data_IF_632698048104
#
_entry.id   IF_632698048104
#
_cell.length_a   1.000
_cell.length_b   1.000
_cell.length_c   1.000
_cell.angle_alpha   90.00
_cell.angle_beta   90.00
_cell.angle_gamma   90.00
#
_symmetry.space_group_name_H-M   'P 1'
#
loop_
_entity.id
_entity.type
_entity.pdbx_description
1 polymer ?
#
# COMPACT_ATOMS: atom_id res chain seq x y z
N UNK A 1 4.74 -30.26 -1.70
CA UNK A 1 3.57 -29.87 -1.28
C UNK A 1 3.10 -29.41 -2.34
N UNK A 2 1.88 -29.47 -3.10
CA UNK A 2 1.80 -28.82 -4.70
C UNK A 2 1.13 -27.37 -4.31
N UNK A 3 1.43 -26.99 -5.36
CA UNK A 3 1.96 -25.36 -5.18
C UNK A 3 0.30 -24.85 -5.24
N UNK A 4 0.05 -24.26 -4.19
CA UNK A 4 -1.87 -23.56 -4.69
C UNK A 4 -1.62 -22.55 -5.61
N UNK A 5 -0.85 -22.33 -6.37
CA UNK A 5 -1.00 -20.87 -7.80
C UNK A 5 -2.13 -21.48 -8.63
N UNK A 6 -2.41 -22.92 -8.56
CA UNK A 6 -3.08 -22.99 -9.60
C UNK A 6 -4.25 -23.25 -9.15
N UNK A 7 -4.50 -23.33 -7.89
CA UNK A 7 -5.90 -23.65 -7.11
C UNK A 7 -6.51 -22.57 -7.15
N UNK A 8 -7.01 -22.15 -8.16
CA UNK A 8 -8.20 -20.72 -8.14
C UNK A 8 -9.85 -21.31 -7.48
N UNK A 9 -9.96 -20.69 -5.98
CA UNK A 9 -11.36 -20.93 -5.44
C UNK A 9 -11.73 -19.68 -6.02
N UNK A 10 -12.31 -20.29 -7.02
CA UNK A 10 -13.39 -19.26 -7.59
C UNK A 10 -14.88 -19.66 -7.90
N UNK A 11 -15.54 -18.91 -7.34
CA UNK A 11 -17.02 -19.45 -7.34
C UNK A 11 -17.47 -19.77 -9.04
N UNK A 12 -18.22 -21.29 -8.57
CA UNK A 12 -18.87 -21.59 -9.78
C UNK A 12 -19.62 -21.12 -10.52
N UNK A 13 -19.76 -21.47 -11.85
CA UNK A 13 -21.06 -20.95 -12.06
C UNK A 13 -22.29 -21.42 -11.53
N UNK A 14 -23.49 -20.93 -11.53
CA UNK A 14 -24.55 -21.73 -10.71
C UNK A 14 -25.04 -22.74 -11.71
N UNK A 15 -25.28 -24.04 -11.45
CA UNK A 15 -25.47 -25.45 -12.41
C UNK A 15 -26.06 -26.19 -11.61
N UNK A 16 -27.18 -25.49 -10.15
CA UNK A 16 -27.58 -26.47 -9.49
C UNK A 16 -28.04 -26.10 -7.66
N UNK A 17 -26.30 -26.93 -7.17
CA UNK A 17 -26.20 -26.73 -6.55
C UNK A 17 -25.26 -25.03 -6.39
N UNK A 18 -25.76 -24.04 -4.82
CA UNK A 18 -24.95 -22.75 -4.97
C UNK A 18 -23.50 -23.10 -4.65
N UNK A 19 -22.56 -22.39 -5.42
CA UNK A 19 -21.06 -22.34 -4.98
C UNK A 19 -20.83 -22.10 -3.53
N UNK A 20 -20.12 -23.13 -3.21
CA UNK A 20 -19.65 -23.12 -1.52
C UNK A 20 -18.17 -22.03 -1.15
N UNK A 21 -18.22 -20.52 -2.21
CA UNK A 21 -16.94 -19.83 -2.40
C UNK A 21 -17.27 -18.59 -2.24
N UNK A 22 -17.16 -18.28 -1.27
CA UNK A 22 -16.83 -16.94 -0.64
C UNK A 22 -15.63 -17.61 0.34
N UNK A 23 -14.62 -17.17 0.68
CA UNK A 23 -13.79 -16.76 1.39
C UNK A 23 -14.07 -16.83 2.65
N UNK A 24 -14.29 -17.78 3.67
CA UNK A 24 -14.09 -17.21 4.97
C UNK A 24 -13.88 -16.37 5.54
N UNK A 25 -14.47 -15.10 6.45
CA UNK A 25 -14.01 -14.01 6.70
C UNK A 25 -12.50 -14.07 7.74
N UNK A 26 -12.64 -15.11 8.33
CA UNK A 26 -11.45 -15.46 9.01
C UNK A 26 -9.96 -15.69 8.16
N UNK A 27 -10.17 -16.11 7.19
CA UNK A 27 -8.87 -16.69 6.03
C UNK A 27 -8.94 -15.64 4.68
N UNK A 28 -9.71 -15.00 4.49
CA UNK A 28 -10.12 -14.47 3.12
C UNK A 28 -8.45 -14.28 2.16
N UNK A 29 -7.44 -13.29 3.44
CA UNK A 29 -6.40 -12.75 3.16
C UNK A 29 -5.17 -13.99 2.89
N UNK A 30 -5.49 -15.10 3.32
CA UNK A 30 -4.65 -16.42 3.36
C UNK A 30 -4.84 -17.41 2.34
N UNK A 31 -3.61 -18.01 1.87
CA UNK A 31 -3.97 -19.18 0.95
C UNK A 31 -4.65 -20.33 1.34
N UNK A 32 -5.62 -21.14 0.16
CA UNK A 32 -5.11 -20.60 -1.13
C UNK A 32 -6.87 -19.10 -1.41
N UNK A 33 -7.15 -18.55 -0.46
CA UNK A 33 -7.89 -17.57 -0.71
C UNK A 33 -7.35 -16.16 -1.45
N UNK A 34 -6.58 -15.96 -0.86
CA UNK A 34 -5.85 -14.74 -1.30
C UNK A 34 -5.62 -14.27 -2.70
N UNK A 35 -5.42 -15.53 -3.15
CA UNK A 35 -5.24 -15.68 -4.70
C UNK A 35 -6.56 -15.31 -5.42
N UNK A 36 -7.62 -15.76 -4.77
CA UNK A 36 -8.94 -14.55 -5.47
C UNK A 36 -9.36 -13.41 -4.89
N UNK A 37 -9.22 -13.26 -3.96
CA UNK A 37 -9.91 -12.26 -2.76
C UNK A 37 -9.32 -11.01 -2.97
N UNK A 38 -8.08 -10.69 -3.17
CA UNK A 38 -7.31 -9.61 -3.54
C UNK A 38 -7.89 -9.06 -4.72
N UNK A 39 -8.31 -9.73 -5.53
CA UNK A 39 -9.03 -8.83 -6.67
C UNK A 39 -10.70 -8.77 -6.90
N UNK A 40 -10.93 -9.50 -5.76
CA UNK A 40 -12.59 -9.44 -5.47
C UNK A 40 -12.70 -8.90 -4.17
N UNK A 41 -12.43 -7.72 -3.87
CA UNK A 41 -12.30 -7.59 -1.77
C UNK A 41 -13.53 -6.69 -1.81
N UNK A 42 -14.53 -6.26 -3.35
CA UNK A 42 -15.85 -5.66 -3.00
C UNK A 42 -16.91 -6.91 -2.96
N UNK A 43 -16.48 -8.04 -2.98
CA UNK A 43 -17.48 -9.15 -2.72
C UNK A 43 -17.21 -9.70 -1.09
N UNK A 44 -16.21 -9.58 -0.73
CA UNK A 44 -16.28 -9.90 0.80
C UNK A 44 -16.57 -8.92 1.55
N UNK A 45 -15.85 -7.91 1.65
CA UNK A 45 -16.16 -6.76 2.28
C UNK A 45 -16.66 -5.65 1.52
N UNK A 46 -17.17 -5.01 3.20
CA UNK A 46 -17.93 -3.62 2.64
C UNK A 46 -16.69 -2.26 1.93
N UNK A 47 -17.07 -1.78 1.24
CA UNK A 47 -16.43 -0.68 0.37
C UNK A 47 -17.07 0.91 0.15
N UNK A 48 -16.38 1.71 -0.29
CA UNK A 48 -16.75 3.44 -0.57
C UNK A 48 -15.62 3.23 -1.98
N UNK A 49 -16.73 3.84 -2.84
CA UNK A 49 -16.08 4.04 -4.05
C UNK A 49 -15.15 5.47 -4.18
N UNK A 50 -13.77 5.64 -4.90
CA UNK A 50 -13.37 6.31 -5.04
C UNK A 50 -13.39 7.08 -6.60
N UNK A 51 -14.30 8.00 -6.76
CA UNK A 51 -14.69 8.20 -8.20
C UNK A 51 -13.08 9.03 -9.16
N UNK A 52 -13.63 8.29 -10.21
CA UNK A 52 -12.54 8.97 -11.24
C UNK A 52 -12.66 10.05 -11.95
N UNK A 53 -14.02 10.58 -11.82
CA UNK A 53 -14.36 11.47 -12.54
C UNK A 53 -14.81 11.35 -14.20
N UNK A 54 -15.55 12.64 -14.21
CA UNK A 54 -15.86 12.17 -16.10
C UNK A 54 -15.06 12.28 -17.36
N UNK A 55 -13.45 13.27 -16.81
CA UNK A 55 -12.47 13.24 -17.07
C UNK A 55 -12.37 12.28 -18.22
N UNK A 56 -10.99 13.10 -19.36
CA UNK A 56 -10.80 11.92 -20.28
C UNK A 56 -9.39 11.29 -19.02
N UNK A 57 -9.47 9.86 -19.07
CA UNK A 57 -8.38 9.07 -18.64
C UNK A 57 -6.57 9.85 -18.81
N UNK A 58 -5.98 9.81 -18.32
CA UNK A 58 -4.38 10.13 -19.05
C UNK A 58 -4.04 8.93 -19.60
N UNK A 59 -3.64 9.13 -21.00
CA UNK A 59 -3.60 8.23 -22.01
C UNK A 59 -1.48 7.47 -21.27
N UNK A 60 -1.63 6.12 -21.30
CA UNK A 60 -0.18 5.61 -21.09
C UNK A 60 0.29 5.46 -22.68
N UNK A 61 1.06 6.22 -23.41
CA UNK A 61 1.83 5.21 -24.65
C UNK A 61 2.13 3.82 -24.42
N UNK A 62 2.25 3.37 -25.48
CA UNK A 62 2.64 1.78 -25.65
C UNK A 62 3.61 1.90 -26.40
N UNK A 63 5.08 1.14 -26.13
CA UNK A 63 5.95 0.78 -26.20
C UNK A 63 6.41 -0.53 -26.18
N UNK A 64 5.77 -1.15 -26.51
CA UNK A 64 5.92 -2.75 -25.94
C UNK A 64 7.60 -3.46 -26.43
N UNK A 65 7.79 -3.91 -25.36
CA UNK A 65 9.52 -4.97 -25.11
C UNK A 65 9.07 -6.27 -24.70
N UNK A 66 9.41 -7.28 -25.00
CA UNK A 66 9.06 -8.48 -24.49
C UNK A 66 10.56 -8.63 -24.26
N UNK A 67 9.94 -8.69 -22.45
CA UNK A 67 10.88 -8.73 -21.45
C UNK A 67 10.81 -10.42 -20.59
N UNK A 68 9.94 -11.26 -20.92
CA UNK A 68 9.22 -12.17 -20.21
C UNK A 68 11.07 -13.23 -20.18
N UNK A 69 11.61 -13.24 -21.79
CA UNK A 69 12.84 -14.03 -21.61
C UNK A 69 14.29 -13.24 -21.13
N UNK A 70 13.52 -12.06 -20.35
CA UNK A 70 14.97 -11.38 -20.02
C UNK A 70 15.45 -12.15 -18.82
N UNK A 71 16.78 -12.36 -18.50
CA UNK A 71 17.73 -12.87 -17.37
C UNK A 71 17.75 -12.47 -15.82
N UNK A 72 17.00 -12.94 -15.17
CA UNK A 72 17.15 -12.12 -13.83
C UNK A 72 17.83 -13.01 -13.12
N UNK A 73 17.77 -12.51 -12.27
CA UNK A 73 18.24 -13.50 -10.66
C UNK A 73 16.68 -13.85 -9.66
N UNK A 74 16.38 -15.39 -9.84
CA UNK A 74 15.67 -16.08 -9.03
C UNK A 74 15.59 -15.71 -7.58
N UNK A 75 14.49 -16.67 -6.95
CA UNK A 75 14.19 -16.29 -5.62
C UNK A 75 15.86 -17.04 -4.94
N UNK A 76 15.97 -18.00 -5.11
CA UNK A 76 17.33 -19.01 -5.48
C UNK A 76 18.50 -18.59 -5.20
N UNK A 77 19.07 -16.94 -6.12
CA UNK A 77 19.83 -16.61 -6.28
C UNK A 77 20.37 -17.31 -7.74
N UNK A 78 19.36 -18.48 -8.21
CA UNK A 78 19.98 -18.96 -9.68
C UNK A 78 19.61 -17.91 -10.90
N UNK A 79 19.93 -17.91 -11.79
CA UNK A 79 19.75 -17.16 -13.06
C UNK A 79 18.45 -17.84 -13.98
N UNK A 80 17.40 -16.94 -14.07
CA UNK A 80 15.97 -17.58 -14.29
C UNK A 80 15.23 -16.53 -15.48
N UNK A 81 14.38 -16.66 -15.77
CA UNK A 81 13.90 -15.85 -17.00
C UNK A 81 13.05 -14.41 -16.00
N UNK A 82 12.52 -13.66 -16.73
CA UNK A 82 11.23 -12.81 -15.83
C UNK A 82 10.21 -13.29 -15.48
N UNK A 83 9.43 -14.06 -16.94
CA UNK A 83 8.40 -14.52 -16.58
C UNK A 83 8.54 -15.85 -15.44
N UNK A 84 9.38 -16.88 -14.89
CA UNK A 84 9.33 -17.63 -14.69
C UNK A 84 9.59 -17.08 -12.81
N UNK A 85 10.34 -15.45 -13.11
CA UNK A 85 10.12 -15.31 -11.76
C UNK A 85 8.90 -14.45 -11.15
N UNK A 86 8.04 -14.24 -12.20
CA UNK A 86 6.98 -13.49 -11.92
C UNK A 86 6.19 -14.67 -11.62
N UNK A 87 6.08 -16.24 -12.07
CA UNK A 87 5.18 -16.93 -11.46
C UNK A 87 5.83 -17.62 -10.24
N UNK A 88 6.51 -17.65 -10.07
CA UNK A 88 7.64 -18.34 -8.58
C UNK A 88 7.04 -17.34 -7.93
N UNK A 89 7.02 -16.09 -7.94
CA UNK A 89 6.56 -15.33 -6.84
C UNK A 89 5.35 -14.50 -7.17
N UNK A 90 4.12 -15.59 -7.41
CA UNK A 90 2.68 -15.79 -7.40
C UNK A 90 2.13 -13.60 -7.66
N UNK A 91 2.84 -13.52 -8.65
CA UNK A 91 2.42 -12.40 -9.49
C UNK A 91 0.78 -12.48 -10.01
N UNK A 92 -0.06 -11.51 -10.08
CA UNK A 92 -1.55 -11.26 -10.53
C UNK A 92 -1.41 -10.53 -11.34
N UNK A 93 -0.39 -9.02 -11.27
CA UNK A 93 -0.18 -7.99 -12.31
C UNK A 93 1.03 -7.76 -12.25
N UNK A 94 2.05 -7.05 -13.46
CA UNK A 94 3.55 -6.36 -13.55
C UNK A 94 3.09 -6.09 -14.71
N UNK A 95 3.60 -4.02 -14.10
CA UNK A 95 3.74 -3.45 -15.51
C UNK A 95 5.03 -2.36 -14.91
N UNK A 96 5.69 -2.04 -16.19
CA UNK A 96 6.67 -1.41 -16.48
C UNK A 96 6.60 -0.33 -17.50
N UNK A 97 6.63 1.19 -16.67
CA UNK A 97 6.37 2.30 -17.37
C UNK A 97 7.80 2.87 -17.42
N UNK A 98 8.35 3.05 -18.61
CA UNK A 98 9.79 3.79 -19.33
C UNK A 98 9.43 5.10 -19.61
N UNK A 99 9.69 6.29 -19.55
CA UNK A 99 9.92 7.52 -19.71
C UNK A 99 7.94 8.18 -20.09
N UNK A 100 7.30 7.64 -19.44
CA UNK A 100 5.85 7.87 -19.26
C UNK A 100 5.36 6.85 -20.04
N UNK A 101 5.72 5.46 -20.80
CA UNK A 101 4.97 4.89 -21.68
C UNK A 101 5.13 3.08 -21.13
N UNK A 102 4.07 2.41 -21.35
CA UNK A 102 3.97 1.20 -21.55
C UNK A 102 5.49 0.32 -21.98
N UNK A 103 6.44 -0.33 -21.26
CA UNK A 103 6.98 -0.92 -22.14
C UNK A 103 6.59 -2.40 -21.98
N UNK A 104 5.98 -3.02 -20.85
CA UNK A 104 6.08 -4.26 -20.48
C UNK A 104 4.61 -4.63 -19.38
N UNK A 105 3.46 -5.00 -19.89
CA UNK A 105 2.33 -5.12 -19.27
C UNK A 105 2.27 -7.09 -19.39
N UNK A 106 1.93 -7.46 -18.10
CA UNK A 106 1.67 -8.84 -17.96
C UNK A 106 0.18 -8.93 -16.79
N UNK A 107 -0.60 -9.59 -17.08
CA UNK A 107 -1.76 -10.40 -16.60
C UNK A 107 -1.91 -11.84 -15.84
N UNK A 108 -1.87 -11.95 -14.87
CA UNK A 108 -2.18 -13.65 -13.98
C UNK A 108 -3.21 -13.45 -13.21
N UNK A 109 -3.69 -14.62 -13.51
CA UNK A 109 -4.52 -15.72 -12.17
C UNK A 109 -5.87 -14.91 -12.68
N UNK A 110 -5.82 -14.67 -13.36
CA UNK A 110 -7.42 -14.12 -13.79
C UNK A 110 -7.97 -12.68 -13.83
N UNK A 111 -6.67 -12.15 -13.40
CA UNK A 111 -6.70 -10.58 -13.76
C UNK A 111 -6.80 -10.18 -15.00
N UNK A 112 -7.03 -8.49 -15.33
CA UNK A 112 -7.42 -7.87 -16.75
C UNK A 112 -7.02 -6.40 -16.19
N UNK A 113 -7.08 -5.65 -16.98
CA UNK A 113 -6.55 -4.37 -17.14
C UNK A 113 -7.75 -3.38 -15.98
N UNK A 114 -8.82 -3.70 -15.88
CA UNK A 114 -9.85 -3.01 -15.40
C UNK A 114 -10.09 -3.90 -13.83
N UNK A 115 -9.13 -5.25 -13.94
CA UNK A 115 -9.25 -5.82 -12.39
C UNK A 115 -8.84 -4.47 -11.19
N UNK A 116 -9.81 -4.37 -9.98
CA UNK A 116 -9.44 -4.01 -8.90
C UNK A 116 -8.55 -4.91 -8.51
N UNK A 117 -7.26 -4.76 -7.96
CA UNK A 117 -6.32 -5.30 -7.06
C UNK A 117 -6.09 -4.89 -5.37
N UNK A 118 -6.77 -5.42 -4.39
CA UNK A 118 -6.17 -4.75 -3.14
C UNK A 118 -4.60 -4.58 -2.82
N UNK A 119 -4.42 -3.05 -2.50
CA UNK A 119 -2.89 -2.65 -2.66
C UNK A 119 -2.31 -2.74 -1.02
N UNK A 120 -2.81 -3.47 0.25
CA UNK A 120 -2.29 -3.34 1.07
C UNK A 120 -1.56 -2.37 1.48
N UNK A 121 -0.58 -1.94 2.16
CA UNK A 121 0.08 -0.73 2.57
C UNK A 121 1.00 -0.14 1.74
N UNK A 122 0.39 -0.30 0.22
CA UNK A 122 0.90 0.63 -0.77
C UNK A 122 -0.19 2.28 -0.71
N UNK A 123 -1.38 1.58 -0.13
CA UNK A 123 -2.22 2.52 -0.07
C UNK A 123 -1.80 3.74 1.05
N UNK A 124 -0.55 3.29 1.83
CA UNK A 124 0.58 4.39 2.64
C UNK A 124 0.56 5.43 1.77
N UNK A 125 1.39 5.21 0.72
CA UNK A 125 2.15 6.27 -0.27
C UNK A 125 1.35 7.31 -1.08
N UNK A 126 0.01 6.71 -0.95
CA UNK A 126 -1.28 7.71 -1.76
C UNK A 126 -1.92 8.84 -0.95
N UNK A 127 -1.79 8.08 0.46
CA UNK A 127 -2.51 8.93 1.72
C UNK A 127 -1.41 10.23 1.79
N UNK A 128 0.10 9.92 1.90
CA UNK A 128 0.86 10.67 2.46
C UNK A 128 1.11 12.00 0.92
N UNK A 129 0.76 11.21 -0.23
CA UNK A 129 0.90 12.36 -1.66
C UNK A 129 -0.54 12.95 -1.12
N UNK A 130 -1.67 13.06 -0.63
CA UNK A 130 -2.75 13.30 -0.62
C UNK A 130 -2.65 14.27 0.64
N UNK A 131 -1.50 13.99 1.53
CA UNK A 131 -1.58 15.12 2.73
C UNK A 131 -0.60 16.30 2.10
N UNK A 132 0.25 15.58 1.45
CA UNK A 132 1.51 16.80 0.78
C UNK A 132 0.38 17.85 -0.42
N UNK A 133 -0.21 17.45 -0.78
CA UNK A 133 -1.30 18.49 -1.46
C UNK A 133 -2.30 19.32 -0.72
N UNK A 134 -2.60 18.31 0.65
CA UNK A 134 -3.69 19.71 1.28
C UNK A 134 -2.72 20.31 2.22
N UNK A 135 -0.87 19.76 2.71
CA UNK A 135 -0.22 20.75 2.99
C UNK A 135 0.17 22.30 1.95
N UNK A 136 0.36 21.66 0.57
CA UNK A 136 0.29 22.89 -0.09
C UNK A 136 -0.84 23.85 -0.19
N UNK A 137 -1.98 23.56 0.32
CA UNK A 137 -3.06 23.94 0.36
C UNK A 137 -3.36 24.78 1.68
N UNK A 138 -2.61 24.52 2.14
CA UNK A 138 -2.45 25.23 3.62
C UNK A 138 -3.57 24.81 4.75
N UNK A 139 -3.91 23.54 4.52
CA UNK A 139 -5.25 23.02 4.80
C UNK A 139 -4.07 21.67 6.29
N UNK A 140 -3.23 21.76 6.22
CA UNK A 140 -2.44 20.69 7.04
C UNK A 140 -0.69 21.25 6.75
N UNK A 141 -0.34 21.60 8.79
CA UNK A 141 0.67 22.05 8.85
C UNK A 141 1.98 20.72 9.10
N UNK A 142 2.48 20.54 8.93
CA UNK A 142 3.18 19.27 9.77
C UNK A 142 4.06 19.32 10.60
N UNK A 143 4.47 20.47 11.43
CA UNK A 143 5.02 20.70 12.14
C UNK A 143 3.57 21.26 13.40
N UNK A 144 2.90 20.91 13.22
CA UNK A 144 1.43 21.05 14.25
C UNK A 144 1.35 20.27 14.86
N UNK A 145 0.94 19.47 16.23
CA UNK A 145 0.65 18.05 16.79
C UNK A 145 -0.58 17.70 15.95
N UNK A 146 -0.63 16.21 16.29
CA UNK A 146 -1.73 15.99 16.11
C UNK A 146 -3.17 16.17 16.61
N UNK A 147 -2.60 16.40 18.41
CA UNK A 147 -4.00 16.99 19.00
C UNK A 147 -4.49 18.77 18.28
N UNK A 148 -3.72 19.07 17.54
CA UNK A 148 -4.35 20.35 17.25
C UNK A 148 -5.72 19.97 16.10
N UNK A 149 -5.35 18.87 15.33
CA UNK A 149 -6.55 18.36 14.66
C UNK A 149 -7.33 17.76 15.36
N UNK A 150 -7.55 16.71 15.71
CA UNK A 150 -8.31 15.66 16.86
C UNK A 150 -8.11 16.04 18.34
N UNK A 151 -8.79 16.83 19.28
CA UNK A 151 -8.30 17.26 20.42
C UNK A 151 -8.35 16.39 21.20
N UNK A 152 -9.58 15.04 20.74
CA UNK A 152 -9.78 13.79 21.58
C UNK A 152 -8.46 12.86 21.84
N UNK A 153 -7.12 13.27 21.28
CA UNK A 153 -6.14 12.65 21.44
C UNK A 153 -5.21 13.36 22.52
N UNK A 154 -5.75 14.18 23.32
CA UNK A 154 -4.78 14.95 24.32
C UNK A 154 -5.00 13.60 25.90
N UNK A 155 -5.34 12.81 25.83
CA UNK A 155 -5.56 11.81 26.78
C UNK A 155 -4.99 10.12 26.23
N UNK A 156 -4.23 10.78 25.44
CA UNK A 156 -3.34 9.25 24.53
C UNK A 156 -1.77 9.47 24.53
N UNK A 157 -1.27 8.36 23.71
CA UNK A 157 -0.02 8.31 23.81
C UNK A 157 0.26 9.35 22.48
N UNK A 158 -0.72 9.69 21.41
CA UNK A 158 -0.32 10.90 20.52
C UNK A 158 0.15 11.73 20.67
N UNK A 159 -0.33 12.77 22.02
CA UNK A 159 -0.49 13.76 22.93
C UNK A 159 1.40 13.88 22.34
N UNK A 160 1.50 15.27 21.57
CA UNK A 160 3.25 16.12 21.75
C UNK A 160 3.67 15.11 20.18
N UNK A 161 2.97 14.34 19.60
CA UNK A 161 3.24 13.76 18.35
C UNK A 161 2.98 14.96 17.35
N UNK A 162 3.85 15.30 16.30
CA UNK A 162 3.75 16.42 15.49
C UNK A 162 3.28 15.27 14.22
N UNK A 163 2.37 16.49 13.00
CA UNK A 163 2.24 15.79 11.63
C UNK A 163 3.25 14.71 11.11
N UNK A 164 4.49 15.37 10.81
CA UNK A 164 5.35 14.95 10.47
C UNK A 164 6.32 13.52 10.86
N UNK A 165 5.81 13.94 12.19
CA UNK A 165 6.36 12.27 13.13
C UNK A 165 5.47 11.52 12.47
N UNK A 166 4.20 11.54 12.13
CA UNK A 166 2.81 10.56 11.34
C UNK A 166 3.27 10.76 10.58
N UNK A 167 3.84 11.33 9.50
CA UNK A 167 4.26 10.95 8.39
C UNK A 167 5.82 10.06 8.10
N UNK A 168 6.26 10.36 8.50
CA UNK A 168 7.79 9.07 9.00
C UNK A 168 7.89 8.26 9.39
N UNK A 169 6.73 7.76 10.64
CA UNK A 169 6.49 6.81 11.40
C UNK A 169 7.79 6.94 12.49
N UNK A 170 7.54 7.90 13.02
CA UNK A 170 8.59 8.05 13.85
C UNK A 170 7.67 8.77 14.94
N UNK A 171 6.49 8.19 15.51
CA UNK A 171 5.83 8.68 16.70
C UNK A 171 6.59 7.82 17.53
N UNK A 172 6.48 8.08 19.05
CA UNK A 172 6.95 6.92 20.10
C UNK A 172 5.64 6.04 20.88
N UNK A 173 4.54 5.81 20.30
CA UNK A 173 3.09 5.26 20.50
C UNK A 173 3.38 3.63 20.44
N UNK A 174 3.24 3.05 21.61
CA UNK A 174 3.12 1.84 21.38
C UNK A 174 1.94 0.96 20.84
N UNK A 175 2.97 0.45 19.85
CA UNK A 175 1.71 -0.48 18.63
C UNK A 175 2.92 -1.25 18.15
N UNK A 176 2.22 -2.83 18.11
CA UNK A 176 2.24 -3.91 17.45
C UNK A 176 1.99 -4.36 16.45
N UNK A 177 3.04 -4.70 14.96
CA UNK A 177 2.79 -4.94 13.59
C UNK A 177 2.99 -6.41 13.77
N UNK A 178 2.72 -7.26 15.04
CA UNK A 178 2.41 -8.77 14.77
C UNK A 178 1.32 -9.25 13.92
N UNK A 179 1.46 -9.64 13.24
CA UNK A 179 0.18 -10.23 11.92
C UNK A 179 0.33 -11.78 12.23
N UNK A 180 0.75 -11.89 13.38
CA UNK A 180 0.80 -13.62 13.88
C UNK A 180 -0.12 -13.95 15.46
N UNK A 181 -0.22 -12.21 16.04
CA UNK A 181 -0.98 -12.75 16.82
C UNK A 181 -2.31 -11.83 16.87
N UNK A 182 -3.53 -12.06 17.06
CA UNK A 182 -4.68 -11.44 16.54
C UNK A 182 -5.08 -10.69 17.96
N UNK A 183 -4.41 -10.44 19.02
CA UNK A 183 -4.64 -9.85 19.88
C UNK A 183 -3.43 -8.87 20.37
N UNK A 184 -2.27 -8.41 18.97
CA UNK A 184 -1.60 -7.09 19.23
C UNK A 184 -2.75 -6.52 18.22
N UNK A 185 -2.38 -5.19 18.55
CA UNK A 185 -2.50 -3.89 18.18
C UNK A 185 -2.94 -3.82 16.53
N UNK A 186 -2.54 -4.37 16.05
CA UNK A 186 -2.61 -4.61 14.37
C UNK A 186 -3.80 -5.96 14.39
N UNK A 187 -3.82 -6.89 15.20
CA UNK A 187 -5.11 -7.42 15.26
C UNK A 187 -6.30 -7.07 15.41
N UNK A 188 -6.15 -6.23 16.27
CA UNK A 188 -7.20 -4.82 16.90
C UNK A 188 -7.90 -4.36 15.82
N UNK A 189 -6.87 -3.78 14.65
CA UNK A 189 -6.77 -2.97 13.62
C UNK A 189 -7.72 -4.21 12.79
N UNK A 190 -7.38 -5.43 12.29
CA UNK A 190 -8.08 -6.15 11.45
C UNK A 190 -9.61 -6.40 11.87
N UNK A 191 -10.02 -6.41 12.95
CA UNK A 191 -11.60 -6.70 14.05
C UNK A 191 -12.25 -5.28 14.09
N UNK A 192 -10.94 -4.32 14.10
CA UNK A 192 -12.34 -3.13 14.47
C UNK A 192 -12.32 -2.23 12.97
N UNK A 193 -11.74 -2.85 11.82
CA UNK A 193 -11.83 -2.27 10.70
C UNK A 193 -12.99 -3.08 9.60
N UNK A 194 -13.17 -4.19 10.40
CA UNK A 194 -14.17 -5.50 9.99
C UNK A 194 -13.74 -6.08 8.86
N UNK A 195 -11.96 -6.37 8.56
CA UNK A 195 -11.33 -7.19 7.94
C UNK A 195 -11.16 -8.55 8.29
N UNK A 196 -11.14 -9.26 9.81
CA UNK A 196 -11.55 -10.50 10.20
C UNK A 196 -12.80 -10.20 11.42
N UNK A 197 -13.74 -11.76 11.95
CA UNK A 197 -14.13 -11.58 12.92
C UNK A 197 -13.01 -11.51 14.31
N UNK A 198 -13.50 -11.33 15.53
CA UNK A 198 -12.90 -11.71 16.29
C UNK A 198 -12.25 -13.39 16.09
N UNK A 199 -11.29 -13.16 16.52
CA UNK A 199 -11.01 -15.13 16.64
C UNK A 199 -11.55 -15.97 17.57
N UNK A 200 -11.80 -17.14 16.98
CA UNK A 200 -12.67 -18.40 17.45
C UNK A 200 -11.77 -18.43 19.12
N UNK A 201 -12.64 -18.66 19.64
CA UNK A 201 -12.06 -19.04 21.21
C UNK A 201 -11.85 -18.05 22.32
N UNK A 202 -12.27 -16.63 21.49
CA UNK A 202 -12.06 -15.43 22.53
C UNK A 202 -12.81 -15.25 23.45
N UNK A 203 -12.63 -14.60 24.67
CA UNK A 203 -13.29 -14.61 25.88
C UNK A 203 -14.62 -13.56 25.20
N UNK A 204 -15.88 -14.24 25.40
CA UNK A 204 -16.94 -13.16 25.08
C UNK A 204 -17.25 -11.83 25.98
N UNK A 205 -16.44 -11.68 26.90
CA UNK A 205 -16.16 -10.51 27.79
C UNK A 205 -14.99 -9.48 26.94
N UNK A 206 -14.32 -9.69 26.09
CA UNK A 206 -13.18 -9.06 25.61
C UNK A 206 -13.77 -8.18 24.97
N UNK A 207 -13.33 -6.79 25.49
CA UNK A 207 -13.73 -5.29 25.02
C UNK A 207 -12.57 -5.55 23.43
N UNK A 208 -13.31 -5.83 22.48
CA UNK A 208 -12.59 -5.29 21.01
C UNK A 208 -13.06 -4.40 20.50
N UNK A 209 -12.18 -3.57 19.90
CA UNK A 209 -12.17 -1.86 19.46
C UNK A 209 -13.73 -2.15 18.23
N UNK A 210 -14.43 -0.98 18.24
CA UNK A 210 -15.39 -1.27 17.92
C UNK A 210 -15.61 -0.79 16.07
N UNK A 211 -14.48 0.47 15.99
CA UNK A 211 -13.95 0.87 14.72
C UNK A 211 -12.45 1.16 14.89
N UNK A 212 -11.75 1.74 13.34
CA UNK A 212 -10.47 1.75 14.08
C UNK A 212 -9.99 3.31 14.59
N UNK A 213 -10.98 4.26 14.74
CA UNK A 213 -10.65 5.36 15.52
C UNK A 213 -10.83 5.34 16.69
N UNK A 214 -11.12 3.66 17.21
CA UNK A 214 -11.52 3.26 18.79
C UNK A 214 -10.34 2.76 19.08
N UNK A 215 -9.71 1.84 18.11
CA UNK A 215 -8.35 1.54 18.33
C UNK A 215 -7.20 2.50 18.84
N UNK A 216 -7.00 3.96 18.27
CA UNK A 216 -6.27 4.87 18.10
C UNK A 216 -6.37 5.66 19.46
N UNK A 217 -8.00 5.65 20.43
CA UNK A 217 -7.84 6.14 21.21
C UNK A 217 -7.71 5.43 22.29
N UNK A 218 -7.69 3.94 21.93
CA UNK A 218 -6.90 3.06 23.18
C UNK A 218 -5.57 3.18 22.94
N UNK A 219 -4.78 3.77 22.67
CA UNK A 219 -3.27 3.60 22.55
C UNK A 219 -3.04 4.74 23.80
N UNK A 220 -2.53 4.18 24.28
CA UNK A 220 -2.21 5.34 26.47
C UNK A 220 -0.81 5.12 26.00
N UNK A 221 -0.31 4.67 25.65
CA UNK A 221 1.36 3.83 26.24
C UNK A 221 2.39 4.43 25.03
N UNK A 222 3.48 4.98 25.41
CA UNK A 222 4.63 5.52 24.73
C UNK A 222 5.85 4.90 24.91
N UNK A 223 6.64 4.13 24.15
CA UNK A 223 7.54 3.32 24.25
C UNK A 223 8.99 3.80 24.06
N UNK A 224 8.73 5.22 23.55
CA UNK A 224 10.00 6.49 23.46
C UNK A 224 9.79 7.68 22.91
N UNK A 225 10.75 8.83 22.93
CA UNK A 225 10.06 9.83 22.94
C UNK A 225 9.94 10.04 21.20
N UNK A 226 8.60 10.85 20.53
CA UNK A 226 8.47 10.87 19.18
C UNK A 226 9.69 11.45 18.87
N UNK A 227 10.04 11.04 17.57
CA UNK A 227 11.00 11.58 16.48
C UNK A 227 11.91 11.27 16.73
N UNK A 228 12.59 9.86 17.54
CA UNK A 228 14.02 9.50 17.65
C UNK A 228 14.22 7.95 16.91
N UNK A 229 12.96 7.32 16.21
CA UNK A 229 13.23 6.13 15.61
C UNK A 229 12.65 5.90 15.00
N UNK A 230 12.64 5.82 13.84
CA UNK A 230 11.37 5.02 12.31
C UNK A 230 11.20 3.52 13.08
N UNK A 231 9.97 3.06 13.42
CA UNK A 231 8.70 2.37 13.89
C UNK A 231 7.65 1.98 12.67
N UNK A 232 7.71 0.97 11.76
CA UNK A 232 6.51 1.02 10.78
C UNK A 232 5.24 0.73 11.96
N UNK A 233 4.58 1.45 11.81
CA UNK A 233 2.95 1.37 12.41
C UNK A 233 1.66 1.48 11.26
N UNK A 234 0.96 0.95 11.07
CA UNK A 234 0.21 1.05 10.35
C UNK A 234 -1.05 1.95 10.60
N UNK A 235 -1.47 1.89 11.72
CA UNK A 235 -2.19 2.63 12.34
C UNK A 235 -2.11 4.38 12.35
N UNK A 236 -0.85 4.56 12.34
CA UNK A 236 -0.56 6.09 11.75
C UNK A 236 -1.04 6.62 10.44
N UNK A 237 -1.06 5.89 9.39
CA UNK A 237 -1.76 6.34 8.57
C UNK A 237 -3.21 6.39 8.66
N UNK A 238 -3.91 5.86 9.21
CA UNK A 238 -5.83 5.59 9.97
C UNK A 238 -6.10 6.98 10.65
N UNK A 239 -4.96 6.99 11.39
CA UNK A 239 -4.51 8.86 12.27
C UNK A 239 -4.15 9.82 11.15
N UNK A 240 -3.20 10.08 10.14
CA UNK A 240 -3.65 10.89 9.20
C UNK A 240 -4.41 11.32 8.67
N UNK A 241 -5.29 10.11 8.28
CA UNK A 241 -6.73 10.13 7.66
C UNK A 241 -7.16 10.59 8.01
N UNK A 242 -7.87 10.56 9.73
CA UNK A 242 -8.73 11.40 9.93
C UNK A 242 -8.63 12.91 10.34
N UNK A 243 -6.89 13.73 10.26
CA UNK A 243 -6.84 14.47 10.11
C UNK A 243 -7.42 15.20 9.31
N UNK A 244 -7.08 14.28 8.05
CA UNK A 244 -7.27 14.84 6.65
C UNK A 244 -9.05 14.94 6.30
N UNK A 245 -9.83 13.94 7.17
CA UNK A 245 -11.29 14.24 7.15
C UNK A 245 -11.67 15.35 7.74
N UNK A 246 -10.97 15.93 9.00
CA UNK A 246 -11.23 16.93 10.35
C UNK A 246 -10.71 18.27 9.12
N UNK A 247 -9.98 18.62 8.98
CA UNK A 247 -9.68 19.51 8.11
C UNK A 247 -10.51 20.06 6.73
N UNK A 248 -11.14 18.72 6.18
CA UNK A 248 -11.78 19.23 4.64
C UNK A 248 -13.12 18.91 4.91
N UNK A 249 -13.91 18.46 6.06
CA UNK A 249 -15.04 18.10 6.17
C UNK A 249 -15.32 17.03 4.81
N UNK A 250 -14.67 16.43 4.57
CA UNK A 250 -14.89 15.44 3.69
C UNK A 250 -14.63 14.11 4.10
N UNK A 251 -14.93 12.76 3.45
CA UNK A 251 -14.62 11.34 3.73
C UNK A 251 -13.47 11.11 2.80
N UNK A 252 -12.71 10.06 3.36
CA UNK A 252 -11.72 10.25 3.22
C UNK A 252 -11.52 9.29 1.33
N UNK A 253 -12.61 8.84 1.05
CA UNK A 253 -12.57 8.16 -0.62
C UNK A 253 -13.22 9.62 -1.59
N UNK A 254 -13.86 10.80 -1.18
CA UNK A 254 -14.23 11.53 -1.31
C UNK A 254 -13.17 12.85 -1.60
N UNK A 255 -12.23 13.27 -1.00
CA UNK A 255 -11.15 13.40 -0.72
C UNK A 255 -9.84 12.58 -1.30
N UNK A 256 -9.51 11.24 -1.96
CA UNK A 256 -9.00 11.07 -2.83
C UNK A 256 -9.48 10.86 -4.15
N UNK A 257 -10.95 11.04 -4.06
CA UNK A 257 -11.31 11.62 -5.24
C UNK A 257 -11.18 13.00 -6.31
N UNK A 258 -11.31 13.92 -5.23
CA UNK A 258 -11.37 15.42 -5.59
C UNK A 258 -9.91 15.97 -5.87
N UNK A 259 -8.70 15.37 -4.92
CA UNK A 259 -7.33 15.63 -4.70
C UNK A 259 -6.40 15.14 -5.49
N UNK A 260 -6.61 13.62 -5.71
CA UNK A 260 -5.94 12.92 -6.38
C UNK A 260 -6.66 12.25 -7.89
N UNK A 261 -7.40 11.25 -7.40
CA UNK A 261 -8.18 10.38 -8.44
C UNK A 261 -8.27 10.99 -9.97
N UNK A 262 -8.93 11.71 -9.68
CA UNK A 262 -9.97 12.95 -11.26
C UNK A 262 -8.47 13.52 -11.45
N UNK A 263 -7.79 14.06 -10.65
CA UNK A 263 -6.81 14.63 -11.62
C UNK A 263 -5.43 14.02 -12.08
N UNK A 264 -5.30 12.68 -11.70
CA UNK A 264 -3.71 12.08 -12.34
C UNK A 264 -4.58 11.43 -13.41
N UNK A 265 -6.02 11.58 -14.04
CA UNK A 265 -6.89 10.62 -15.44
C UNK A 265 -6.39 9.68 -14.68
N UNK A 266 -6.94 8.90 -13.91
CA UNK A 266 -7.46 7.28 -13.58
C UNK A 266 -8.43 7.23 -14.74
N UNK A 267 -7.86 5.66 -15.35
CA UNK A 267 -8.81 5.08 -15.90
C UNK A 267 -10.03 4.06 -15.45
N UNK A 268 -9.77 3.89 -14.14
CA UNK A 268 -10.74 3.44 -13.19
C UNK A 268 -10.73 3.90 -12.23
N UNK A 269 -12.18 3.75 -11.48
CA UNK A 269 -12.56 4.07 -9.82
C UNK A 269 -11.91 3.10 -8.98
N UNK A 270 -11.52 3.67 -8.08
CA UNK A 270 -11.07 2.73 -6.83
C UNK A 270 -12.04 2.33 -5.97
N UNK A 271 -11.48 1.70 -5.15
CA UNK A 271 -12.42 1.78 -3.50
C UNK A 271 -11.72 1.42 -2.58
N UNK A 272 -11.91 1.80 -1.41
CA UNK A 272 -11.66 1.59 -0.36
C UNK A 272 -12.25 0.59 0.51
N UNK A 273 -11.88 -0.54 1.34
CA UNK A 273 -12.59 -1.02 2.62
C UNK A 273 -13.00 0.16 3.76
N UNK A 274 -14.28 -0.27 4.00
CA UNK A 274 -15.06 0.58 4.95
C UNK A 274 -15.38 -0.01 6.53
N UNK A 275 -14.68 0.33 7.72
CA UNK A 275 -14.82 -0.38 9.02
C UNK A 275 -16.27 -0.07 9.45
N UNK A 276 -16.80 -0.73 10.15
CA UNK A 276 -18.26 -0.21 10.58
C UNK A 276 -19.00 1.06 11.05
N UNK A 277 -18.08 1.41 11.16
CA UNK A 277 -18.53 3.14 11.60
C UNK A 277 -18.60 3.86 9.77
N UNK A 278 -18.21 3.25 9.05
CA UNK A 278 -17.94 3.81 7.55
C UNK A 278 -16.45 4.58 7.30
N UNK A 279 -15.83 4.42 7.87
CA UNK A 279 -14.00 4.91 7.96
C UNK A 279 -13.84 4.45 7.16
N UNK A 280 -12.78 5.00 5.98
CA UNK A 280 -11.47 4.02 5.18
C UNK A 280 -10.79 3.71 5.37
N UNK A 281 -10.22 2.26 5.58
CA UNK A 281 -8.89 1.61 5.73
C UNK A 281 -7.90 2.37 5.16
N UNK A 282 -7.49 3.27 6.16
CA UNK A 282 -6.41 4.29 4.61
C UNK A 282 -4.54 3.83 4.58
N UNK A 283 -4.31 2.20 5.70
CA UNK A 283 -3.58 2.08 6.05
C UNK A 283 -2.94 0.55 5.08
N UNK A 284 -4.60 0.28 4.44
CA UNK A 284 -4.31 -1.13 3.50
C UNK A 284 -5.54 -0.83 2.46
N UNK A 285 -6.69 -0.29 2.59
CA UNK A 285 -7.82 -0.92 2.14
C UNK A 285 -8.05 -0.31 0.68
N UNK A 286 -6.95 0.55 -0.21
CA UNK A 286 -7.30 0.84 -1.52
C UNK A 286 -7.17 -0.52 -2.09
N UNK A 287 -8.28 -0.19 -3.24
CA UNK A 287 -8.17 -0.87 -4.35
C UNK A 287 -8.27 -0.45 -5.93
N UNK A 288 -7.33 -0.85 -6.27
CA UNK A 288 -7.30 0.41 -7.81
C UNK A 288 -6.69 -0.85 -8.81
N UNK A 289 -6.88 -0.70 -10.15
CA UNK A 289 -6.25 -0.98 -11.42
C UNK A 289 -4.77 -0.93 -11.17
N UNK A 290 -3.86 -2.42 -12.24
CA UNK A 290 -2.84 -2.04 -12.40
C UNK A 290 -1.81 -0.82 -13.27
N UNK A 291 -2.57 -0.52 -13.85
CA UNK A 291 -2.35 1.24 -14.76
C UNK A 291 -2.15 2.37 -13.56
N UNK A 292 -3.78 2.10 -12.86
CA UNK A 292 -3.84 3.36 -12.00
C UNK A 292 -2.80 3.38 -10.76
N UNK A 293 -2.34 2.20 -10.64
CA UNK A 293 -1.19 2.62 -9.67
C UNK A 293 0.02 3.02 -10.73
N UNK A 294 -0.06 2.24 -11.98
CA UNK A 294 1.28 2.84 -12.32
C UNK A 294 1.25 4.37 -13.26
N UNK A 295 -0.06 4.94 -13.19
CA UNK A 295 0.18 6.54 -12.95
C UNK A 295 0.21 7.04 -11.93
N UNK A 296 -0.19 6.45 -10.59
CA UNK A 296 0.72 6.97 -9.84
C UNK A 296 2.29 7.01 -9.27
N UNK A 297 3.11 6.33 -9.73
CA UNK A 297 4.16 6.05 -9.86
C UNK A 297 4.60 6.87 -10.52
N UNK A 298 4.14 6.82 -11.83
CA UNK A 298 4.71 8.25 -12.98
C UNK A 298 4.24 9.44 -12.43
N UNK A 299 3.76 10.03 -11.23
CA UNK A 299 2.91 11.78 -11.21
C UNK A 299 4.09 11.65 -10.16
N UNK A 300 4.81 10.45 -9.67
CA UNK A 300 5.79 10.84 -8.27
C UNK A 300 7.04 10.68 -9.18
N UNK A 301 7.58 10.20 -10.39
CA UNK A 301 8.59 9.96 -10.93
C UNK A 301 8.55 11.86 -11.46
N UNK A 302 7.34 12.29 -12.25
CA UNK A 302 7.28 13.68 -12.57
C UNK A 302 7.17 14.62 -11.37
N UNK A 303 7.72 14.48 -10.70
CA UNK A 303 8.37 15.70 -9.44
C UNK A 303 6.57 16.19 -9.34
N UNK A 304 5.35 14.90 -8.90
CA UNK A 304 4.17 15.39 -8.71
C UNK A 304 3.20 15.84 -9.72
N UNK A 305 3.84 16.18 -10.71
CA UNK A 305 3.12 16.47 -12.26
C UNK A 305 1.99 17.56 -11.96
N UNK A 306 2.49 18.34 -11.22
CA UNK A 306 2.06 19.75 -11.01
C UNK A 306 0.18 19.42 -9.90
N UNK A 307 0.05 18.36 -9.84
CA UNK A 307 -0.76 18.39 -8.47
C UNK A 307 -0.48 17.18 -7.31
N UNK A 308 0.90 16.92 -7.05
CA UNK A 308 1.38 16.61 -5.55
C UNK A 308 1.88 18.01 -5.93
N UNK A 309 2.88 18.50 -4.76
CA UNK A 309 3.39 19.78 -4.77
C UNK A 309 5.03 19.45 -4.82
N UNK A 310 5.89 19.89 -5.75
CA UNK A 310 7.23 19.07 -6.40
C UNK A 310 8.08 18.93 -5.09
N UNK A 311 8.19 20.36 -4.08
CA UNK A 311 8.67 20.56 -2.94
C UNK A 311 8.32 19.18 -1.77
N UNK A 312 7.33 18.41 -1.98
CA UNK A 312 6.88 17.66 -1.01
C UNK A 312 7.43 16.53 -1.54
N UNK A 313 7.22 16.15 -3.18
CA UNK A 313 8.15 14.63 -3.44
C UNK A 313 9.54 14.91 -3.10
N UNK A 314 9.87 16.03 -3.82
CA UNK A 314 11.60 16.06 -3.30
C UNK A 314 12.09 16.03 -1.81
N UNK A 315 10.99 16.31 -0.75
CA UNK A 315 11.30 16.27 0.58
C UNK A 315 10.41 14.75 1.15
N UNK A 316 9.93 14.12 0.29
CA UNK A 316 10.07 12.44 0.50
C UNK A 316 10.94 11.90 0.32
N UNK A 317 11.55 12.17 -0.85
CA UNK A 317 12.80 11.23 -1.00
C UNK A 317 14.44 11.75 -0.75
N UNK A 318 13.83 12.44 0.46
CA UNK A 318 15.14 12.72 1.80
C UNK A 318 14.69 12.08 3.08
N UNK A 319 14.24 11.21 3.25
CA UNK A 319 14.25 10.16 4.80
C UNK A 319 15.37 10.44 5.42
N UNK A 320 15.51 10.48 6.93
CA UNK A 320 16.39 10.23 7.57
C UNK A 320 16.90 9.18 8.01
N UNK A 321 18.15 8.41 7.28
CA UNK A 321 18.67 7.17 7.09
C UNK A 321 19.01 7.07 8.87
N UNK A 322 19.63 7.98 9.80
CA UNK A 322 20.24 7.82 10.90
C UNK A 322 19.13 6.86 12.31
N UNK A 323 18.22 7.04 11.87
CA UNK A 323 17.03 7.09 12.42
C UNK A 323 15.98 5.30 11.98
N UNK A 324 16.25 4.97 11.01
CA UNK A 324 15.82 3.96 10.37
C UNK A 324 16.25 2.31 10.42
N UNK A 325 17.21 2.49 11.13
CA UNK A 325 17.49 1.07 11.89
C UNK A 325 17.09 -0.19 11.74
N UNK A 326 17.63 -1.55 12.29
CA UNK A 326 16.58 -3.13 12.42
C UNK A 326 15.83 -3.00 12.64
N UNK A 327 14.73 -3.32 12.24
CA UNK A 327 15.46 -4.79 11.43
C UNK A 327 15.24 -3.94 9.80
N UNK A 328 14.95 -3.10 9.46
CA UNK A 328 14.57 -2.38 7.94
C UNK A 328 15.97 -2.34 7.24
N UNK A 329 17.19 -1.70 7.93
CA UNK A 329 18.35 -1.43 7.74
C UNK A 329 19.26 -2.98 6.90
N UNK A 330 18.18 -4.31 7.27
CA UNK A 330 18.56 -5.12 7.02
C UNK A 330 18.15 -5.87 5.53
N UNK A 331 17.51 -5.48 5.06
CA UNK A 331 16.79 -5.78 3.80
C UNK A 331 16.90 -4.43 2.86
N UNK A 332 17.29 -3.35 3.37
CA UNK A 332 17.28 -1.89 2.65
C UNK A 332 18.61 -1.34 3.87
N UNK A 333 19.60 -1.52 3.56
CA UNK A 333 21.41 -1.40 4.22
C UNK A 333 21.37 0.45 3.72
N UNK A 334 20.56 1.02 2.44
CA UNK A 334 20.65 2.64 2.81
C UNK A 334 19.82 3.06 3.12
N UNK A 335 18.18 2.91 3.49
CA UNK A 335 17.17 2.95 3.30
C UNK A 335 16.54 4.02 4.25
N UNK A 336 15.90 4.33 3.94
CA UNK A 336 14.84 5.79 4.74
C UNK A 336 13.17 5.79 4.74
N UNK A 337 12.77 6.37 5.71
CA UNK A 337 11.24 6.23 4.90
C UNK A 337 11.05 8.10 5.57
N UNK A 338 9.93 8.29 4.24
CA UNK A 338 9.19 9.29 4.98
C UNK A 338 7.94 9.63 3.96
N UNK A 339 6.93 10.39 4.86
CA UNK A 339 6.11 10.65 4.30
C UNK A 339 5.24 9.35 3.55
N UNK A 340 5.09 8.45 4.26
CA UNK A 340 4.39 7.38 4.10
C UNK A 340 5.04 6.13 2.75
N UNK A 341 6.48 6.93 2.57
CA UNK A 341 7.33 6.17 0.95
C UNK A 341 8.19 5.71 1.75
N UNK A 342 8.76 4.52 1.64
CA UNK A 342 10.00 3.97 1.66
C UNK A 342 11.01 4.55 0.80
N UNK A 343 12.52 4.70 1.17
CA UNK A 343 13.20 4.98 0.07
C UNK A 343 14.12 3.87 0.26
N UNK A 344 14.73 3.55 -1.13
CA UNK A 344 15.37 2.25 -1.53
C UNK A 344 16.69 2.87 -0.92
N UNK A 345 17.62 3.86 -1.50
CA UNK A 345 19.12 4.35 -0.74
C UNK A 345 18.85 5.53 -0.62
N UNK A 346 19.83 6.31 0.77
CA UNK A 346 19.84 7.34 0.17
C UNK A 346 20.62 8.58 -0.60
N UNK A 347 21.28 7.52 -1.40
CA UNK A 347 21.85 8.22 -2.57
C UNK A 347 21.41 8.66 -3.80
N UNK A 348 20.49 7.20 -4.47
CA UNK A 348 19.69 7.35 -5.58
C UNK A 348 18.26 8.00 -5.19
N UNK A 349 17.95 7.93 -3.76
CA UNK A 349 16.63 8.54 -3.77
C UNK A 349 15.40 8.08 -4.31
N UNK A 350 15.60 6.82 -5.08
CA UNK A 350 14.57 6.26 -5.49
C UNK A 350 13.39 5.72 -4.39
N UNK A 351 11.85 5.84 -4.75
CA UNK A 351 10.75 5.64 -3.91
C UNK A 351 9.83 4.24 -4.15
N UNK A 352 9.89 3.63 -2.95
CA UNK A 352 8.85 2.93 -2.75
C UNK A 352 7.71 2.92 -2.29
N UNK A 353 6.79 2.02 -2.93
CA UNK A 353 5.32 1.88 -1.82
C UNK A 353 5.47 0.21 -1.84
N UNK A 354 5.37 -0.01 -0.43
CA UNK A 354 5.27 -1.60 -0.53
C UNK A 354 4.58 -1.86 0.17
N UNK A 355 3.73 -3.16 0.34
CA UNK A 355 2.67 -3.63 0.64
C UNK A 355 2.81 -5.22 1.06
N UNK A 356 2.30 -6.05 2.40
CA UNK A 356 2.39 -7.33 2.47
C UNK A 356 1.51 -7.83 1.39
N UNK A 357 2.53 -9.09 1.23
CA UNK A 357 1.66 -10.62 -0.09
C UNK A 357 2.36 -9.61 -1.27
N UNK A 358 3.39 -8.90 -1.39
CA UNK A 358 3.94 -8.74 -2.65
C UNK A 358 3.35 -7.44 -3.56
N UNK A 359 3.01 -6.60 -2.71
CA UNK A 359 2.32 -5.73 -3.59
C UNK A 359 3.67 -4.03 -3.41
N UNK A 360 3.98 -3.79 -4.70
CA UNK A 360 4.83 -3.05 -4.58
C UNK A 360 4.57 -2.22 -6.10
N UNK A 361 5.26 -0.69 -5.66
CA UNK A 361 5.43 0.24 -6.45
C UNK A 361 6.46 1.05 -6.75
N UNK A 362 7.64 0.71 -7.78
CA UNK A 362 9.31 1.27 -7.41
C UNK A 362 9.38 2.44 -8.63
N UNK A 363 9.98 3.61 -7.70
CA UNK A 363 9.82 4.68 -8.90
C UNK A 363 11.45 4.92 -8.50
N UNK A 364 12.19 4.39 -10.32
CA UNK A 364 13.77 4.54 -9.89
C UNK A 364 13.95 5.98 -11.38
N UNK A 365 14.28 7.10 -10.41
CA UNK A 365 14.73 8.12 -11.38
C UNK A 365 15.64 8.55 -12.28
N UNK A 366 16.90 7.96 -11.76
CA UNK A 366 17.87 7.50 -12.41
C UNK A 366 17.64 6.34 -13.45
N UNK A 367 16.80 6.21 -13.52
CA UNK A 367 16.04 5.60 -15.20
C UNK A 367 14.87 5.86 -15.72
N UNK A 368 14.47 7.04 -15.38
CA UNK A 368 12.92 7.72 -15.40
C UNK A 368 11.76 5.95 -15.77
N UNK A 369 11.85 5.36 -14.41
CA UNK A 369 11.17 3.84 -14.76
C UNK A 369 10.23 3.80 -13.99
N UNK A 370 9.01 3.25 -13.91
CA UNK A 370 8.23 2.87 -12.40
C UNK A 370 7.98 1.25 -12.91
N UNK A 371 7.58 0.42 -12.03
CA UNK A 371 7.73 -0.80 -11.78
C UNK A 371 6.43 -0.80 -10.49
N UNK A 372 5.38 -1.77 -11.05
CA UNK A 372 4.41 -2.09 -10.53
C UNK A 372 4.30 -3.47 -10.44
N UNK A 373 4.03 -3.88 -9.26
CA UNK A 373 4.06 -5.51 -9.01
C UNK A 373 2.61 -5.99 -8.36
N UNK A 374 1.74 -6.34 -8.65
CA UNK A 374 0.69 -6.80 -7.81
C UNK A 374 0.61 -8.05 -7.63
N UNK A 375 0.60 -9.23 -6.42
CA UNK A 375 0.95 -10.66 -5.90
C UNK A 375 -0.14 -11.01 -4.93
N UNK A 376 -0.09 -12.18 -4.35
CA UNK A 376 -1.11 -12.59 -3.74
C UNK A 376 -0.20 -14.08 -3.24
N UNK A 377 0.87 -13.40 -2.27
CA UNK A 377 2.12 -14.49 -1.71
C UNK A 377 1.56 -14.97 -0.86
N UNK A 378 2.38 -16.89 -0.39
CA UNK A 378 1.55 -17.34 0.55
C UNK A 378 1.72 -16.55 1.78
N UNK A 379 2.77 -16.18 2.17
CA UNK A 379 3.27 -16.03 3.22
C UNK A 379 2.62 -14.32 3.38
N UNK A 380 2.34 -13.06 4.60
CA UNK A 380 2.57 -11.82 4.27
C UNK A 380 3.65 -11.37 4.00
N UNK A 381 5.03 -11.51 4.27
CA UNK A 381 6.24 -11.19 4.60
C UNK A 381 6.96 -12.46 3.37
N UNK A 382 7.94 -12.34 2.34
CA UNK A 382 9.10 -12.88 1.85
C UNK A 382 10.10 -12.43 1.94
N UNK A 383 11.01 -12.02 2.47
CA UNK A 383 12.41 -11.08 2.14
C UNK A 383 13.25 -11.78 1.07
N UNK A 384 12.95 -13.08 0.49
CA UNK A 384 13.64 -13.89 -0.65
C UNK A 384 12.74 -13.25 -1.91
N UNK A 385 11.14 -13.00 -2.06
CA UNK A 385 10.59 -12.51 -2.83
C UNK A 385 10.77 -10.78 -3.36
N UNK A 386 11.14 -10.82 -2.01
CA UNK A 386 11.53 -8.76 -2.41
C UNK A 386 12.62 -8.74 -2.77
N UNK A 387 13.36 -9.32 -2.23
CA UNK A 387 14.82 -9.17 -3.06
C UNK A 387 14.94 -9.47 -4.53
N UNK A 388 14.55 -10.88 -4.41
CA UNK A 388 14.37 -11.36 -6.03
C UNK A 388 13.87 -10.27 -7.10
N UNK A 389 12.27 -10.05 -6.60
CA UNK A 389 11.46 -8.75 -7.04
C UNK A 389 12.22 -7.50 -7.71
N UNK A 390 13.00 -6.71 -6.56
CA UNK A 390 14.11 -5.89 -6.73
C UNK A 390 15.20 -5.66 -7.77
N UNK A 391 15.85 -7.30 -7.52
CA UNK A 391 16.94 -7.40 -8.03
C UNK A 391 16.68 -7.77 -9.77
N UNK A 392 14.98 -8.23 -10.31
CA UNK A 392 14.71 -8.18 -11.48
C UNK A 392 14.32 -6.62 -11.87
N UNK A 393 13.96 -5.45 -10.69
CA UNK A 393 13.71 -4.56 -11.48
C UNK A 393 14.71 -3.23 -11.81
N UNK A 394 16.01 -3.64 -11.32
CA UNK A 394 17.31 -3.16 -11.74
C UNK A 394 18.01 -3.78 -12.46
N UNK A 395 17.66 -5.40 -12.56
CA UNK A 395 18.43 -5.91 -14.27
C UNK A 395 17.47 -4.93 -15.31
N UNK A 396 16.04 -4.83 -15.04
CA UNK A 396 14.99 -4.53 -16.60
C UNK A 396 15.46 -2.57 -16.59
N UNK A 397 16.09 -1.77 -15.64
CA UNK A 397 16.41 -0.52 -16.28
C UNK A 397 18.01 -0.38 -16.41
N UNK A 398 18.89 -1.33 -16.38
CA UNK A 398 19.78 -1.46 -17.17
C UNK A 398 19.84 -2.05 -18.36
N UNK A 399 18.95 -3.07 -18.44
CA UNK A 399 18.51 -3.59 -20.24
C UNK A 399 17.40 -2.29 -20.66
N UNK A 400 16.44 -1.89 -20.41
CA UNK A 400 16.19 -0.97 -21.29
C UNK A 400 17.05 0.47 -21.44
N UNK A 401 17.59 0.60 -20.75
CA UNK A 401 18.91 2.12 -20.63
C UNK A 401 19.95 1.87 -21.98
N UNK A 402 19.97 0.30 -22.58
CA UNK A 402 20.82 0.20 -23.68
C UNK A 402 20.13 -0.01 -24.96
N UNK A 403 19.08 0.00 -24.53
CA UNK A 403 18.13 -0.29 -26.35
C UNK A 403 17.28 1.60 -26.43
#
# INVERSE_FOLDING_TARGET
MSSYKNSEPRPAIMQGSPPALIPPRIDWDRPPWNRWAFQHIREILPTAEVWRGRGASRMLERREQDLDGLAVTGVGGEITTLATLLDDTYTDGFLVLKDGAIVHERYFNGMDERTLHLSQSVAKSFTGAIAGILVGKGLLDVEAPVTHYIPELAATAWKGATLQQVLDMTTGVRFSEDYTDPYSEIGWVDVASGWKPPPPGTDPGYNWPSHVFDVILRLKETERPHGTRFVYRSIETDLLAFCMERVTGKRLPQIFSDELWQKMGAEENAAFTVDPAGYALADGGLNASLRDYGRFGQLLLEDGGGIIPAPWVDATRTGNHAIFGAPYSETLPGGAYRNMCWIEDSRARNLMARGVFGQWIYVNYDHAMVVVKLSSWPDFLSPAFSIATHKAALTIAEHLKRN
#
